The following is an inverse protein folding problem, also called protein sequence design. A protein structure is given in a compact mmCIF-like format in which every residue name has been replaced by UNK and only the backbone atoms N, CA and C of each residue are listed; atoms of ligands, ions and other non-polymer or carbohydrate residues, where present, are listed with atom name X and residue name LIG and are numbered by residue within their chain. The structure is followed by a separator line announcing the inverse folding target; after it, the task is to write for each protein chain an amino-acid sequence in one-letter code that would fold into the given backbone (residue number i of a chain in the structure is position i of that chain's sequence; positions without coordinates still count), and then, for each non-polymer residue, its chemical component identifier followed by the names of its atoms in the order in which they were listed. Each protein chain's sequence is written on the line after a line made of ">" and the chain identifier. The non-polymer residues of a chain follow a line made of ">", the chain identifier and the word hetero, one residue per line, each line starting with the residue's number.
data_IF_801602880547
#
_entry.id   IF_801602880547
#
_cell.length_a   1.000
_cell.length_b   1.000
_cell.length_c   1.000
_cell.angle_alpha   90.00
_cell.angle_beta   90.00
_cell.angle_gamma   90.00
#
_symmetry.space_group_name_H-M   'P 1'
#
loop_
_entity.id
_entity.type
_entity.pdbx_description
1 polymer ?
#
# COMPACT_ATOMS: atom_id res chain seq x y z
N UNK A 1 6.94 -24.34 34.32
CA UNK A 1 5.83 -23.89 32.87
C UNK A 1 4.93 -23.42 33.33
N UNK A 2 4.83 -22.30 34.10
CA UNK A 2 3.92 -21.60 34.51
C UNK A 2 3.85 -20.49 33.42
N UNK A 3 5.75 -20.02 33.34
CA UNK A 3 5.84 -18.61 32.65
C UNK A 3 5.87 -18.30 30.71
N UNK A 4 5.19 -19.27 30.40
CA UNK A 4 5.10 -19.44 29.29
C UNK A 4 3.38 -19.46 28.91
N UNK A 5 2.34 -19.34 29.81
CA UNK A 5 1.08 -19.04 29.66
C UNK A 5 0.72 -17.83 30.04
N UNK A 6 1.55 -17.01 30.82
CA UNK A 6 1.77 -15.31 31.59
C UNK A 6 2.69 -14.62 29.83
N UNK A 7 3.05 -15.18 29.26
CA UNK A 7 3.98 -14.04 28.34
C UNK A 7 2.78 -14.52 26.82
N UNK A 8 1.99 -16.15 26.95
CA UNK A 8 1.25 -15.91 25.89
C UNK A 8 -0.44 -15.14 26.31
N UNK A 9 -0.84 -15.21 27.04
CA UNK A 9 -2.11 -14.33 27.93
C UNK A 9 -1.60 -13.09 27.96
N UNK A 10 -0.62 -12.38 28.02
CA UNK A 10 0.06 -10.88 27.65
C UNK A 10 0.48 -10.68 25.98
N UNK A 11 0.75 -11.40 25.76
CA UNK A 11 0.62 -11.06 24.13
C UNK A 11 -0.75 -10.81 23.50
N UNK A 12 -1.79 -12.18 24.10
CA UNK A 12 -3.15 -11.71 23.42
C UNK A 12 -3.84 -10.70 23.88
N UNK A 13 -3.46 -10.17 25.14
CA UNK A 13 -3.83 -8.96 25.73
C UNK A 13 -3.31 -7.83 25.44
N UNK A 14 -1.78 -7.57 25.28
CA UNK A 14 -1.36 -6.83 24.27
C UNK A 14 -1.93 -6.06 22.86
N UNK A 15 -2.74 -7.81 22.08
CA UNK A 15 -2.95 -7.48 20.78
C UNK A 15 -4.22 -6.80 20.44
N UNK A 16 -4.91 -6.84 22.04
CA UNK A 16 -6.30 -6.16 21.60
C UNK A 16 -6.34 -4.73 22.37
N UNK A 17 -5.25 -4.26 23.36
CA UNK A 17 -5.42 -3.08 23.62
C UNK A 17 -4.12 -1.94 22.96
N UNK A 18 -3.32 -2.82 21.82
CA UNK A 18 -2.28 -2.38 21.07
C UNK A 18 -3.68 -1.90 19.68
N UNK A 19 -4.77 -2.53 19.58
CA UNK A 19 -5.53 -2.25 18.75
C UNK A 19 -6.22 -0.95 18.53
N UNK A 20 -6.55 -0.52 19.98
CA UNK A 20 -7.58 1.05 20.57
C UNK A 20 -6.46 2.03 20.27
N UNK A 21 -5.41 1.40 20.45
CA UNK A 21 -3.81 2.55 21.62
C UNK A 21 -3.70 3.01 19.59
N UNK A 22 -3.20 2.14 18.71
CA UNK A 22 -3.19 2.00 17.52
C UNK A 22 -3.82 2.71 16.99
N UNK A 23 -5.68 2.96 17.28
CA UNK A 23 -6.58 3.85 16.11
C UNK A 23 -6.08 5.03 17.09
N UNK A 24 -6.13 5.43 18.09
CA UNK A 24 -5.92 6.51 18.75
C UNK A 24 -4.56 7.34 18.01
N UNK A 25 -3.63 6.64 17.47
CA UNK A 25 -2.01 7.16 17.22
C UNK A 25 -2.82 6.94 15.43
N UNK A 26 -3.42 7.06 14.87
CA UNK A 26 -4.32 7.19 13.83
C UNK A 26 -4.79 8.22 13.37
N UNK A 27 -5.03 8.83 14.47
CA UNK A 27 -5.82 10.77 13.96
C UNK A 27 -4.80 11.77 13.86
N UNK A 28 -3.14 11.61 14.04
CA UNK A 28 -2.14 12.74 13.39
C UNK A 28 -1.21 12.06 12.54
N UNK A 29 -1.49 11.55 11.36
CA UNK A 29 -0.24 10.98 10.55
C UNK A 29 0.20 10.98 9.23
N UNK A 30 1.79 10.92 8.66
CA UNK A 30 1.79 11.90 7.63
C UNK A 30 1.14 11.17 6.63
N UNK A 31 1.14 10.93 5.50
CA UNK A 31 0.56 10.65 4.15
C UNK A 31 1.45 9.92 3.68
N UNK A 32 0.69 8.72 3.30
CA UNK A 32 1.09 7.43 3.07
C UNK A 32 2.03 6.36 4.26
N UNK A 33 1.86 6.40 5.67
CA UNK A 33 1.83 5.52 6.44
C UNK A 33 1.11 4.73 6.67
N UNK A 34 -0.26 4.67 5.97
CA UNK A 34 -0.67 3.60 5.50
C UNK A 34 -0.62 2.08 4.98
N UNK A 35 -0.08 2.43 3.74
CA UNK A 35 0.77 1.38 3.60
C UNK A 35 1.60 0.44 4.11
N UNK A 36 2.91 1.59 4.68
CA UNK A 36 3.94 1.19 5.60
C UNK A 36 3.55 -0.03 6.91
N UNK A 37 2.10 0.44 7.17
CA UNK A 37 1.99 0.08 8.68
C UNK A 37 0.71 -0.78 8.72
N UNK A 38 -0.22 -1.36 7.57
CA UNK A 38 -1.14 -2.09 7.41
C UNK A 38 -0.70 -3.07 6.36
N UNK A 39 0.26 -2.87 5.34
CA UNK A 39 0.52 -3.94 4.62
C UNK A 39 1.38 -4.63 5.43
N UNK A 40 1.44 -6.75 5.17
CA UNK A 40 2.29 -7.20 5.54
C UNK A 40 3.56 -7.19 4.76
N UNK A 41 4.61 -7.25 5.29
CA UNK A 41 6.29 -7.45 5.19
C UNK A 41 6.54 -8.64 5.48
N UNK A 42 7.58 -9.21 4.70
CA UNK A 42 8.71 -9.85 4.85
C UNK A 42 9.75 -9.39 5.99
N UNK A 43 10.22 -10.07 7.16
CA UNK A 43 10.98 -9.87 8.10
C UNK A 43 12.16 -10.05 6.98
N UNK A 44 13.12 -8.52 7.04
CA UNK A 44 14.14 -8.44 6.48
C UNK A 44 15.59 -9.24 7.47
N UNK A 45 15.31 -10.07 6.82
CA UNK A 45 16.92 -10.75 7.52
C UNK A 45 17.97 -10.17 7.37
N UNK A 46 18.11 -9.40 6.40
CA UNK A 46 19.53 -8.69 5.97
C UNK A 46 19.11 -7.81 4.61
N UNK A 47 18.36 -7.45 4.21
CA UNK A 47 18.04 -6.54 2.60
C UNK A 47 16.42 -6.00 2.99
N UNK A 48 16.01 -5.32 1.80
CA UNK A 48 14.72 -4.99 1.59
C UNK A 48 13.60 -5.24 1.84
N UNK A 49 12.77 -5.28 3.14
CA UNK A 49 11.97 -6.50 3.31
C UNK A 49 10.79 -6.38 1.91
N UNK A 50 10.21 -7.72 1.60
CA UNK A 50 9.26 -7.50 0.46
C UNK A 50 7.79 -7.58 0.75
N UNK A 51 6.85 -7.20 0.20
CA UNK A 51 5.29 -7.42 0.62
C UNK A 51 5.10 -8.66 0.61
N UNK A 52 4.48 -9.49 1.37
CA UNK A 52 3.84 -10.77 1.62
C UNK A 52 2.53 -10.47 0.90
N UNK A 53 2.82 -12.28 0.03
CA UNK A 53 1.83 -12.65 -0.93
C UNK A 53 0.42 -13.07 0.36
N UNK A 54 -0.35 -12.27 0.62
CA UNK A 54 -1.42 -12.19 1.41
C UNK A 54 -2.33 -11.94 0.74
N UNK A 55 -3.74 -12.24 1.09
CA UNK A 55 -4.75 -11.51 0.27
C UNK A 55 -5.31 -10.10 0.93
N UNK A 56 -4.77 -9.62 1.95
CA UNK A 56 -5.11 -8.31 2.53
C UNK A 56 -4.13 -7.55 1.71
N UNK A 57 -2.71 -7.71 2.02
CA UNK A 57 -2.32 -7.22 0.43
C UNK A 57 -2.39 -6.97 -0.90
N UNK A 58 -2.76 -8.19 -1.47
CA UNK A 58 -3.43 -7.96 -3.04
C UNK A 58 -4.87 -7.06 -2.85
N UNK A 59 -5.45 -7.08 -2.00
CA UNK A 59 -6.46 -6.58 -1.88
C UNK A 59 -6.48 -5.15 -1.63
N UNK A 60 -5.33 -4.51 -0.85
CA UNK A 60 -4.76 -3.18 -0.77
C UNK A 60 -4.35 -2.70 -2.25
N UNK A 61 -3.32 -3.94 -3.18
CA UNK A 61 -2.75 -3.48 -4.07
C UNK A 61 -4.02 -3.00 -4.97
N UNK A 62 -4.85 -4.28 -5.46
CA UNK A 62 -6.06 -3.74 -6.10
C UNK A 62 -6.67 -2.79 -5.93
N UNK A 63 -6.61 -1.94 -4.88
CA UNK A 63 -7.41 -0.73 -4.81
C UNK A 63 -6.84 0.92 -5.22
N UNK A 64 -5.85 0.68 -5.51
CA UNK A 64 -4.12 1.33 -5.36
C UNK A 64 -4.05 1.32 -7.25
N UNK A 65 -4.11 0.29 -7.67
CA UNK A 65 -4.31 -0.36 -8.70
C UNK A 65 -6.07 0.87 -9.91
N UNK A 66 -7.04 0.62 -9.10
CA UNK A 66 -7.89 0.98 -9.26
C UNK A 66 -7.89 2.38 -9.22
N UNK A 67 -7.41 3.31 -8.06
CA UNK A 67 -7.51 4.85 -7.90
C UNK A 67 -6.68 5.34 -9.34
N UNK A 68 -5.42 4.52 -9.74
CA UNK A 68 -4.24 5.08 -10.68
C UNK A 68 -4.94 4.65 -12.37
N UNK A 69 -5.63 3.71 -12.24
CA UNK A 69 -6.62 3.38 -13.42
C UNK A 69 -7.29 4.44 -13.39
N UNK A 70 -8.39 4.89 -12.90
CA UNK A 70 -9.09 5.97 -12.49
C UNK A 70 -8.81 7.25 -12.59
N UNK A 71 -7.35 7.86 -12.64
CA UNK A 71 -7.13 8.79 -12.62
C UNK A 71 -7.39 10.06 -13.25
N UNK A 72 -6.98 9.03 -14.81
CA UNK A 72 -7.09 9.63 -16.59
C UNK A 72 -8.20 10.27 -16.72
N UNK A 73 -9.05 9.19 -16.14
CA UNK A 73 -10.81 10.01 -16.26
C UNK A 73 -11.40 11.15 -15.17
N UNK A 74 -11.09 10.37 -14.00
CA UNK A 74 -11.57 11.48 -12.69
C UNK A 74 -11.04 12.58 -12.77
N UNK A 75 -9.29 13.03 -13.29
CA UNK A 75 -8.73 13.86 -12.63
C UNK A 75 -7.67 14.41 -14.42
N UNK A 76 -8.06 14.36 -14.84
CA UNK A 76 -7.45 14.65 -16.24
C UNK A 76 -6.17 16.01 -16.16
N UNK A 77 -6.46 16.80 -15.19
CA UNK A 77 -5.36 17.77 -14.96
C UNK A 77 -4.29 17.57 -14.30
N UNK A 78 -4.86 16.93 -13.27
CA UNK A 78 -3.61 16.39 -12.39
C UNK A 78 -2.79 15.20 -12.72
N UNK A 79 -3.53 14.26 -13.58
CA UNK A 79 -3.08 13.01 -14.16
C UNK A 79 -1.99 13.83 -15.37
N UNK A 80 -1.51 14.84 -15.68
CA UNK A 80 -0.41 15.29 -15.98
C UNK A 80 0.64 16.17 -15.47
N UNK A 81 0.28 16.22 -14.34
CA UNK A 81 1.12 16.62 -13.14
C UNK A 81 2.55 15.52 -13.31
N UNK A 82 3.92 16.82 -12.98
CA UNK A 82 5.09 16.02 -13.27
C UNK A 82 5.11 15.81 -11.66
N UNK A 83 6.03 14.46 -11.44
CA UNK A 83 6.63 14.18 -10.54
C UNK A 83 8.02 14.38 -10.03
N UNK A 84 8.45 15.09 -8.72
CA UNK A 84 9.62 15.57 -8.53
C UNK A 84 10.73 14.87 -8.80
N UNK A 85 10.42 13.80 -8.31
CA UNK A 85 11.63 12.42 -8.64
C UNK A 85 10.47 11.28 -9.58
N UNK A 86 11.26 10.31 -10.09
CA UNK A 86 10.33 9.70 -11.31
C UNK A 86 10.56 8.09 -9.92
N UNK A 87 9.05 7.70 -10.09
CA UNK A 87 9.04 6.12 -9.74
C UNK A 87 9.74 5.30 -10.41
N UNK A 88 10.76 4.69 -10.01
CA UNK A 88 11.22 3.28 -10.43
C UNK A 88 11.24 2.32 -10.28
N UNK A 89 11.31 1.26 -10.95
CA UNK A 89 11.46 -0.18 -10.13
C UNK A 89 11.94 -1.08 -11.37
N UNK A 90 12.20 -2.49 -11.29
CA UNK A 90 12.18 -3.39 -11.97
C UNK A 90 10.85 -3.97 -12.74
N UNK A 91 10.86 -4.18 -13.85
CA UNK A 91 9.95 -4.58 -14.31
C UNK A 91 10.09 -5.70 -15.50
N UNK A 92 8.52 -6.67 -16.22
CA UNK A 92 9.04 -7.81 -16.76
C UNK A 92 8.61 -7.04 -18.09
N UNK A 93 7.82 -5.65 -18.17
CA UNK A 93 7.23 -5.31 -19.78
C UNK A 93 8.38 -4.96 -20.58
N UNK A 94 7.92 -5.51 -21.86
CA UNK A 94 8.81 -5.63 -22.57
C UNK A 94 8.26 -4.08 -23.44
N UNK A 95 9.33 -3.38 -24.39
CA UNK A 95 9.29 -2.18 -24.89
C UNK A 95 8.19 -1.82 -25.96
N UNK A 96 8.16 -3.61 -27.01
CA UNK A 96 7.27 -3.76 -27.75
C UNK A 96 6.03 -3.13 -27.28
N UNK A 97 5.69 -3.59 -25.67
CA UNK A 97 4.03 -3.47 -25.08
C UNK A 97 3.55 -2.31 -25.41
N UNK A 98 4.24 -1.40 -25.58
CA UNK A 98 4.12 0.18 -25.61
C UNK A 98 3.62 0.41 -26.94
N UNK A 99 2.91 1.00 -27.17
CA UNK A 99 2.15 1.70 -28.60
C UNK A 99 2.35 2.72 -28.90
N UNK A 100 1.06 3.71 -29.56
CA UNK A 100 0.77 4.82 -29.83
C UNK A 100 1.00 5.57 -28.41
N UNK A 101 1.80 6.78 -28.81
CA UNK A 101 2.09 8.03 -28.19
C UNK A 101 3.58 7.66 -27.59
N UNK A 102 4.73 6.50 -28.29
CA UNK A 102 5.99 5.69 -27.57
C UNK A 102 6.75 5.57 -28.56
N UNK A 103 7.87 6.12 -28.26
CA UNK A 103 9.48 5.52 -29.67
C UNK A 103 9.85 4.93 -28.37
N UNK A 104 9.55 3.27 -29.87
CA UNK A 104 10.29 2.46 -29.36
C UNK A 104 11.39 2.08 -30.20
N UNK A 105 12.36 1.29 -29.18
CA UNK A 105 13.33 0.77 -29.51
C UNK A 105 13.60 -0.71 -29.21
N UNK A 106 14.58 -1.59 -30.06
CA UNK A 106 14.97 -3.29 -29.14
C UNK A 106 14.90 -3.25 -27.73
N UNK A 107 15.62 -2.39 -26.26
CA UNK A 107 15.16 -2.31 -25.72
C UNK A 107 14.73 -1.42 -24.40
N UNK A 108 14.26 -0.14 -25.40
CA UNK A 108 13.65 0.84 -24.38
C UNK A 108 12.54 1.01 -25.09
N UNK A 109 11.63 2.13 -24.35
CA UNK A 109 10.34 2.50 -24.66
C UNK A 109 10.61 3.94 -23.70
N UNK A 110 10.34 5.05 -24.89
CA UNK A 110 9.93 6.42 -24.33
C UNK A 110 8.53 7.10 -24.45
N UNK A 111 7.73 7.88 -23.63
CA UNK A 111 6.91 8.31 -24.01
C UNK A 111 7.61 9.70 -25.11
N UNK A 112 6.24 9.97 -25.94
CA UNK A 112 6.46 11.20 -26.67
C UNK A 112 6.01 12.44 -25.75
N UNK A 113 5.56 12.30 -24.56
CA UNK A 113 5.29 13.28 -23.57
C UNK A 113 6.24 13.60 -22.84
N UNK A 114 6.78 15.00 -22.68
CA UNK A 114 7.98 15.29 -22.00
C UNK A 114 7.85 16.14 -21.17
N UNK A 115 8.98 16.52 -20.33
CA UNK A 115 8.68 17.69 -19.36
C UNK A 115 9.24 18.70 -20.03
N UNK A 116 9.50 19.93 -18.72
CA UNK A 116 9.53 21.55 -19.55
C UNK A 116 11.30 20.83 -19.95
N UNK A 117 11.95 20.21 -19.47
CA UNK A 117 13.47 20.34 -20.01
C UNK A 117 13.40 18.68 -21.08
N UNK A 118 12.65 18.56 -21.74
CA UNK A 118 12.26 17.39 -22.95
C UNK A 118 12.43 15.80 -22.70
N UNK A 119 12.80 15.36 -20.97
CA UNK A 119 13.14 14.40 -20.89
C UNK A 119 11.81 13.51 -21.30
N UNK A 120 11.39 12.58 -21.31
CA UNK A 120 10.33 11.41 -21.50
C UNK A 120 9.60 11.28 -19.86
N UNK A 121 8.16 11.60 -19.90
CA UNK A 121 7.40 11.22 -18.62
C UNK A 121 7.33 9.75 -17.92
N UNK A 122 7.56 9.16 -19.43
CA UNK A 122 8.28 7.50 -18.93
C UNK A 122 9.36 6.93 -19.56
N UNK A 123 9.98 6.12 -19.12
CA UNK A 123 11.21 5.72 -19.54
C UNK A 123 11.47 4.23 -19.42
N UNK A 124 10.97 3.48 -19.90
CA UNK A 124 11.45 1.94 -20.16
C UNK A 124 12.83 1.64 -20.53
N UNK A 125 13.73 1.01 -20.30
CA UNK A 125 15.15 0.42 -20.14
C UNK A 125 15.33 -0.31 -19.38
N UNK A 126 14.82 -1.94 -19.91
CA UNK A 126 15.08 -3.17 -19.84
C UNK A 126 15.88 -3.05 -18.97
N UNK A 127 15.90 -3.98 -17.76
CA UNK A 127 14.85 -4.14 -16.88
C UNK A 127 14.21 -3.08 -16.17
N UNK A 128 14.06 -1.79 -16.12
CA UNK A 128 13.91 -0.61 -15.39
C UNK A 128 13.24 0.03 -16.15
N UNK A 129 12.08 0.96 -15.42
CA UNK A 129 11.17 1.30 -15.71
C UNK A 129 10.93 2.86 -14.95
N UNK A 130 11.05 3.84 -15.33
CA UNK A 130 10.82 5.18 -15.18
C UNK A 130 9.49 6.02 -15.15
N UNK A 131 9.13 6.65 -14.23
CA UNK A 131 7.56 7.19 -14.58
C UNK A 131 7.64 8.65 -13.37
N UNK A 132 7.27 9.50 -14.05
CA UNK A 132 7.20 10.74 -13.95
C UNK A 132 5.60 11.34 -13.89
N UNK A 133 4.48 10.81 -14.11
CA UNK A 133 2.94 11.45 -14.33
C UNK A 133 2.18 10.47 -13.65
N UNK A 134 0.91 10.73 -13.09
CA UNK A 134 -0.27 9.35 -13.16
C UNK A 134 -0.75 9.06 -14.25
N UNK A 135 -0.45 9.92 -15.46
CA UNK A 135 -0.91 9.55 -16.69
C UNK A 135 -0.42 8.68 -17.10
N UNK A 136 1.05 8.26 -17.22
CA UNK A 136 2.04 6.91 -17.31
C UNK A 136 2.06 6.12 -16.95
N UNK A 137 1.60 6.22 -15.48
CA UNK A 137 1.48 5.34 -14.37
C UNK A 137 0.19 4.12 -14.75
N UNK A 138 -1.28 4.82 -15.23
CA UNK A 138 -2.44 4.55 -15.78
C UNK A 138 -2.02 3.70 -17.45
N UNK A 139 -1.32 4.09 -17.87
CA UNK A 139 -0.94 3.40 -18.80
C UNK A 139 0.05 2.17 -18.97
N UNK A 140 1.07 2.21 -17.81
CA UNK A 140 1.78 1.10 -17.62
C UNK A 140 0.72 -0.01 -17.13
N UNK A 141 -0.06 0.12 -16.10
CA UNK A 141 -1.30 -0.50 -15.92
C UNK A 141 -2.15 -1.49 -16.90
N UNK A 142 -2.37 0.17 -18.15
CA UNK A 142 -3.04 -0.76 -18.85
C UNK A 142 -2.63 -1.57 -19.40
N UNK A 143 -0.97 -1.28 -20.03
CA UNK A 143 -0.20 -2.25 -20.99
C UNK A 143 0.27 -3.75 -20.36
N UNK A 144 0.27 -3.70 -18.79
CA UNK A 144 0.36 -4.99 -17.56
C UNK A 144 -0.70 -5.78 -17.85
N UNK A 145 -1.65 -5.41 -18.08
CA UNK A 145 -2.82 -6.50 -18.21
C UNK A 145 -2.71 -7.04 -17.12
N UNK A 146 -3.11 -8.22 -17.16
CA UNK A 146 -2.64 -9.04 -16.02
C UNK A 146 -2.00 -9.27 -14.84
N UNK A 147 -0.47 -8.79 -14.96
CA UNK A 147 0.52 -8.27 -14.09
C UNK A 147 0.26 -7.05 -13.19
N UNK A 148 -0.70 -6.72 -13.73
CA UNK A 148 -1.28 -5.23 -12.66
C UNK A 148 -0.34 -4.95 -11.36
N UNK A 149 -0.79 -6.32 -10.64
CA UNK A 149 -0.30 -6.38 -9.24
C UNK A 149 0.71 -6.48 -9.17
N UNK A 150 1.57 -7.38 -9.79
CA UNK A 150 3.01 -7.53 -10.10
C UNK A 150 3.70 -6.32 -9.94
N UNK A 151 3.61 -5.44 -10.95
CA UNK A 151 4.10 -4.29 -11.44
C UNK A 151 3.58 -3.26 -9.86
N UNK A 152 2.52 -3.16 -9.68
CA UNK A 152 1.93 -2.12 -8.18
C UNK A 152 2.57 -2.28 -7.30
N UNK A 153 2.97 -4.01 -6.84
CA UNK A 153 4.14 -4.29 -5.81
C UNK A 153 5.51 -4.25 -5.92
N UNK A 154 5.62 -4.13 -7.21
CA UNK A 154 7.65 -4.16 -7.80
C UNK A 154 7.48 -2.32 -7.22
N UNK A 155 6.82 -1.79 -8.02
CA UNK A 155 6.36 -0.24 -7.46
C UNK A 155 6.39 0.41 -6.48
N UNK A 156 5.81 -0.22 -5.52
CA UNK A 156 5.90 0.29 -3.96
C UNK A 156 7.03 -0.58 -3.11
N UNK A 157 7.36 -1.27 -3.52
CA UNK A 157 8.94 -1.99 -2.83
C UNK A 157 9.98 -0.81 -2.95
N UNK A 158 9.95 -0.94 -4.51
CA UNK A 158 11.00 0.03 -4.69
C UNK A 158 11.28 1.47 -4.27
N UNK A 159 10.18 1.93 -4.32
CA UNK A 159 9.88 3.06 -3.68
C UNK A 159 9.14 3.31 -2.27
N UNK A 160 9.82 3.06 -1.46
CA UNK A 160 9.55 3.56 -0.02
C UNK A 160 8.31 4.86 0.04
N UNK A 161 9.10 6.01 -0.07
CA UNK A 161 7.93 7.04 0.41
C UNK A 161 7.53 7.93 -1.21
N UNK A 162 7.00 7.10 -2.08
CA UNK A 162 6.32 7.59 -3.47
C UNK A 162 5.83 8.73 -3.21
N UNK A 163 5.32 9.22 -2.00
CA UNK A 163 4.84 10.97 -1.51
C UNK A 163 5.66 11.92 -1.76
N UNK A 164 7.45 11.20 -1.32
CA UNK A 164 7.99 12.21 -1.30
C UNK A 164 8.59 12.28 -3.04
N UNK A 165 8.58 11.05 -3.42
CA UNK A 165 9.08 11.33 -5.06
C UNK A 165 8.04 12.32 -6.12
N UNK A 166 7.07 12.17 -5.90
CA UNK A 166 5.58 12.89 -6.14
C UNK A 166 5.48 14.16 -6.22
N UNK A 167 5.62 14.55 -4.64
CA UNK A 167 5.16 15.80 -4.10
C UNK A 167 6.51 16.87 -3.50
N UNK A 168 7.55 15.99 -3.51
CA UNK A 168 8.67 16.15 -2.71
C UNK A 168 8.87 17.03 -1.01
N UNK A 169 9.81 16.39 -0.37
CA UNK A 169 10.04 16.53 0.71
C UNK A 169 8.93 17.35 1.67
N UNK A 170 8.70 18.56 1.08
CA UNK A 170 7.32 19.03 2.11
C UNK A 170 6.12 18.43 2.29
N UNK A 171 5.73 17.46 1.54
CA UNK A 171 4.54 16.73 1.83
C UNK A 171 5.06 15.34 2.47
N UNK A 172 6.23 14.83 2.54
CA UNK A 172 6.59 13.86 3.35
C UNK A 172 6.52 13.75 4.79
N UNK A 173 6.75 14.61 5.39
CA UNK A 173 6.47 15.27 7.08
C UNK A 173 5.45 16.43 7.57
N UNK A 174 3.79 16.20 6.12
CA UNK A 174 3.27 17.31 6.82
C UNK A 174 2.30 16.63 7.73
N UNK A 175 1.88 17.07 9.14
CA UNK A 175 0.89 16.90 9.92
C UNK A 175 -0.66 17.39 9.36
N UNK A 176 -1.28 17.16 10.24
CA UNK A 176 -2.64 17.30 9.29
C UNK A 176 -3.50 18.69 9.39
N UNK A 177 -3.24 19.45 10.67
CA UNK A 177 -3.53 20.18 10.89
C UNK A 177 -3.32 21.73 9.64
N UNK A 178 -2.32 21.56 9.34
CA UNK A 178 -0.99 22.67 7.92
C UNK A 178 -2.26 22.71 6.61
N UNK A 179 -2.87 21.54 6.87
CA UNK A 179 -3.63 21.04 5.51
C UNK A 179 -5.33 22.00 5.58
N UNK A 180 -6.09 21.89 6.54
CA UNK A 180 -6.95 22.75 6.73
C UNK A 180 -7.01 23.83 6.60
N UNK A 181 -6.20 24.42 7.49
CA UNK A 181 -6.19 25.75 7.93
C UNK A 181 -5.14 27.13 6.63
N UNK A 182 -4.35 26.25 5.78
CA UNK A 182 -3.77 27.33 4.58
C UNK A 182 -4.62 26.83 3.30
N UNK A 183 -5.17 26.13 3.53
CA UNK A 183 -6.06 25.77 2.35
C UNK A 183 -6.57 27.02 2.12
N UNK A 184 -7.52 27.79 3.36
CA UNK A 184 -8.23 28.83 2.55
C UNK A 184 -7.62 30.30 2.52
N UNK A 185 -6.70 30.55 3.18
CA UNK A 185 -6.03 31.91 3.12
C UNK A 185 -5.25 32.54 2.17
N UNK A 186 -4.81 31.74 0.61
CA UNK A 186 -4.35 31.87 -0.18
C UNK A 186 -4.58 31.61 -1.59
N UNK A 187 -5.87 32.94 -2.39
CA UNK A 187 -6.37 32.70 -3.18
C UNK A 187 -5.44 33.37 -4.74
N UNK A 188 -4.35 33.07 -4.17
CA UNK A 188 -3.50 33.92 -5.34
C UNK A 188 -2.04 33.41 -5.29
N UNK A 189 -1.55 31.98 -5.53
CA UNK A 189 -0.39 31.25 -5.91
C UNK A 189 -0.46 30.40 -6.82
N UNK A 190 0.25 30.71 -8.23
CA UNK A 190 0.77 29.37 -9.24
C UNK A 190 -0.54 28.34 -9.45
N UNK A 191 -0.39 28.04 -10.78
CA UNK A 191 -1.47 26.44 -11.13
C UNK A 191 -1.08 25.46 -10.83
N UNK A 192 0.42 25.84 -10.74
CA UNK A 192 1.70 24.09 -10.38
C UNK A 192 1.25 23.90 -8.88
N UNK A 193 1.11 24.88 -8.13
CA UNK A 193 0.63 24.94 -6.68
C UNK A 193 -0.14 24.51 -6.62
N UNK A 194 -1.43 24.88 -6.93
CA UNK A 194 -2.64 24.35 -7.04
C UNK A 194 -3.24 22.74 -7.04
N UNK A 195 -2.43 22.51 -8.43
CA UNK A 195 -2.65 21.01 -8.86
C UNK A 195 -1.60 19.92 -7.96
N UNK A 196 -0.84 20.72 -7.58
CA UNK A 196 0.06 19.99 -6.42
C UNK A 196 -0.89 19.59 -4.65
N UNK A 197 -1.16 20.46 -4.69
CA UNK A 197 -2.41 20.67 -3.30
C UNK A 197 -3.47 19.93 -3.55
N UNK A 198 -3.93 19.78 -4.78
CA UNK A 198 -5.03 18.75 -4.97
C UNK A 198 -4.90 17.37 -5.49
N UNK A 199 -3.76 16.95 -5.83
CA UNK A 199 -3.08 15.65 -5.54
C UNK A 199 -2.76 15.06 -4.37
N UNK A 200 -2.24 16.16 -3.51
CA UNK A 200 -1.88 15.58 -2.23
C UNK A 200 -3.29 15.12 -1.16
N UNK A 201 -4.31 16.14 -1.75
CA UNK A 201 -6.02 15.95 -1.09
C UNK A 201 -6.26 14.12 -1.34
N UNK A 202 -6.22 14.34 -2.68
CA UNK A 202 -6.02 12.93 -3.14
C UNK A 202 -5.47 11.70 -2.79
N UNK A 203 -4.04 11.53 -2.58
CA UNK A 203 -3.11 11.12 -1.77
C UNK A 203 -3.42 10.67 -0.26
N UNK A 204 -4.20 11.83 0.23
CA UNK A 204 -4.75 11.40 1.59
C UNK A 204 -6.32 10.88 1.56
N UNK A 205 -6.68 11.02 0.44
CA UNK A 205 -8.25 10.17 0.67
C UNK A 205 -8.04 8.85 0.07
N UNK A 206 -7.00 8.35 -0.59
CA UNK A 206 -6.53 7.17 -0.99
C UNK A 206 -6.23 6.57 0.09
N UNK A 207 -5.22 7.22 1.48
CA UNK A 207 -5.04 6.69 2.42
C UNK A 207 -5.64 6.26 3.23
N UNK A 208 -6.84 7.20 3.56
CA UNK A 208 -7.95 6.99 4.70
C UNK A 208 -8.58 5.73 4.33
N UNK A 209 -8.92 5.64 2.78
CA UNK A 209 -9.42 4.69 2.29
C UNK A 209 -8.93 3.33 2.20
N UNK A 210 -7.66 3.08 1.95
CA UNK A 210 -6.95 2.08 2.24
C UNK A 210 -7.06 1.65 3.61
N UNK A 211 -6.78 2.45 4.59
CA UNK A 211 -7.04 2.15 6.05
C UNK A 211 -8.23 1.52 6.54
N UNK A 212 -8.96 2.67 5.99
CA UNK A 212 -10.76 1.57 6.41
C UNK A 212 -10.78 0.22 5.60
N UNK A 213 -10.24 0.01 4.41
CA UNK A 213 -10.12 -0.74 3.87
C UNK A 213 -9.56 -2.05 4.73
N UNK A 214 -8.37 -2.04 4.49
CA UNK A 214 -7.59 -2.83 5.63
C UNK A 214 -8.54 -3.10 7.22
N UNK A 215 -8.78 -2.28 7.81
CA UNK A 215 -9.68 -2.71 9.14
C UNK A 215 -10.79 -3.04 8.99
N UNK A 216 -11.61 -3.03 7.58
CA UNK A 216 -12.49 -4.27 7.47
C UNK A 216 -12.51 -5.05 6.86
N UNK A 217 -11.15 -5.52 6.22
CA UNK A 217 -10.56 -7.14 6.21
C UNK A 217 -9.87 -7.39 7.45
N UNK A 218 -8.87 -6.84 7.97
CA UNK A 218 -8.85 -7.70 9.13
C UNK A 218 -10.01 -7.94 10.38
N UNK A 219 -11.16 -7.28 10.27
CA UNK A 219 -12.38 -7.03 11.17
C UNK A 219 -13.35 -8.43 10.67
N UNK A 220 -13.27 -8.93 9.16
CA UNK A 220 -13.43 -9.98 8.52
C UNK A 220 -13.01 -11.60 9.17
N UNK A 221 -11.25 -10.77 8.85
CA UNK A 221 -10.70 -12.48 9.45
C UNK A 221 -10.83 -12.32 10.91
N UNK A 222 -10.78 -11.37 11.83
CA UNK A 222 -11.18 -11.39 13.02
C UNK A 222 -12.48 -11.86 13.67
N UNK A 223 -13.22 -11.47 12.68
CA UNK A 223 -15.13 -12.45 13.41
C UNK A 223 -14.48 -13.98 12.93
N UNK A 224 -13.40 -14.49 13.89
CA UNK A 224 -13.70 -15.74 14.03
C UNK A 224 -15.04 -16.49 13.77
N UNK A 225 -15.77 -17.07 12.97
CA UNK A 225 -16.73 -17.56 12.71
C UNK A 225 -17.18 -18.43 13.74
N UNK A 226 -17.60 -18.29 14.85
CA UNK A 226 -17.99 -19.55 16.60
C UNK A 226 -17.84 -20.51 16.29
N UNK A 227 -18.57 -21.67 14.61
CA UNK A 227 -18.82 -22.64 14.39
C UNK A 227 -17.30 -22.87 14.04
N UNK A 228 -16.55 -21.96 13.04
CA UNK A 228 -14.74 -22.57 12.44
C UNK A 228 -14.04 -22.98 13.63
N UNK A 229 -14.03 -21.40 14.61
CA UNK A 229 -13.02 -21.86 15.85
C UNK A 229 -14.19 -22.76 17.03
N UNK A 230 -14.81 -23.31 17.35
CA UNK A 230 -15.42 -24.20 17.74
C UNK A 230 -15.35 -25.71 17.08
N UNK A 231 -14.99 -25.72 15.76
CA UNK A 231 -14.18 -27.06 15.03
C UNK A 231 -12.52 -27.33 15.44
N UNK A 232 -12.16 -25.79 15.66
CA UNK A 232 -10.53 -25.65 15.78
C UNK A 232 -10.42 -26.10 17.04
N UNK A 233 -10.98 -25.98 18.48
CA UNK A 233 -10.99 -26.05 19.61
C UNK A 233 -11.62 -27.39 19.36
N UNK A 234 -12.28 -28.20 19.22
CA UNK A 234 -12.72 -29.55 19.07
C UNK A 234 -11.24 -29.97 18.57
N UNK A 235 -10.79 -29.70 17.66
CA UNK A 235 -9.51 -30.27 17.09
C UNK A 235 -8.39 -30.98 18.02
N UNK A 236 -8.13 -29.26 18.02
CA UNK A 236 -7.39 -29.38 19.93
C UNK A 236 -7.46 -30.18 20.77
N UNK A 237 -9.09 -30.46 21.05
CA UNK A 237 -9.09 -31.27 22.14
C UNK A 237 -8.77 -32.69 21.75
N UNK A 238 -8.79 -33.12 20.77
CA UNK A 238 -8.70 -34.17 20.31
C UNK A 238 -7.26 -34.89 20.13
N UNK A 239 -6.43 -33.74 20.27
CA UNK A 239 -4.91 -34.01 20.46
C UNK A 239 -4.47 -33.73 21.60
N UNK A 240 -5.32 -33.43 22.46
CA UNK A 240 -4.63 -33.30 24.44
C UNK A 240 -5.45 -34.35 24.99
N UNK A 241 -4.39 -34.79 25.53
CA UNK A 241 -4.76 -36.01 27.07
C UNK A 241 -3.77 -36.42 27.65
N UNK A 242 -3.96 -37.42 28.56
CA UNK A 242 -3.06 -38.31 29.02
C UNK A 242 -2.39 -39.65 28.26
N UNK A 243 -1.90 -39.56 27.75
CA UNK A 243 -1.21 -40.65 26.30
C UNK A 243 0.04 -40.25 25.88
N UNK A 244 0.44 -41.24 25.80
CA UNK A 244 2.30 -41.24 24.67
C UNK A 244 2.14 -40.69 23.76
N UNK A 245 0.98 -40.42 22.58
CA UNK A 245 0.69 -39.82 21.21
C UNK A 245 0.55 -38.58 21.77
N UNK A 246 -0.43 -37.82 22.58
CA UNK A 246 -0.96 -36.77 22.82
C UNK A 246 0.31 -35.52 23.22
N UNK A 247 -0.16 -34.57 22.24
CA UNK A 247 0.94 -33.76 22.34
C UNK A 247 0.78 -32.35 23.45
N UNK A 248 -0.36 -32.51 23.98
CA UNK A 248 -0.76 -31.19 24.44
C UNK A 248 -1.61 -32.02 25.73
N UNK A 249 -1.01 -31.75 26.80
CA UNK A 249 -1.83 -31.91 28.22
C UNK A 249 -3.13 -32.37 28.60
N UNK A 250 -3.67 -30.69 28.55
CA UNK A 250 -5.35 -30.09 28.51
C UNK A 250 -5.38 -29.16 27.74
N UNK A 251 -7.09 -28.74 26.51
CA UNK A 251 -7.50 -27.68 26.71
C UNK A 251 -8.43 -27.23 26.90
N UNK A 252 -8.63 -26.08 28.00
CA UNK A 252 -9.85 -25.78 28.80
C UNK A 252 -10.07 -24.46 27.78
N UNK A 253 -11.28 -24.40 27.32
CA UNK A 253 -11.58 -23.05 26.37
C UNK A 253 -13.14 -22.63 27.16
N UNK A 254 -13.03 -21.36 27.72
CA UNK A 254 -14.55 -20.97 28.25
C UNK A 254 -14.76 -19.49 27.18
N UNK A 255 -15.79 -20.53 26.54
CA UNK A 255 -16.42 -18.92 26.18
C UNK A 255 -16.84 -18.21 27.19
N UNK A 256 -16.33 -16.96 26.83
CA UNK A 256 -16.72 -15.64 28.04
C UNK A 256 -18.26 -15.41 27.43
N UNK A 257 -19.28 -15.11 28.18
CA UNK A 257 -20.67 -14.34 27.75
C UNK A 257 -20.48 -12.95 27.24
#
# INVERSE_FOLDING_TARGET
>A
MSQFYVVMLNCFIAVKNVCVLWLAWSINRPMGATLTRSAQWTAAGYGTGTLEITPLNESILNEINKFVESFIYKYPQEAKFIFVEPLEWKTNLEPSAFESGYIISETTAKSEEVDKDGEPLLLLSVPHIQVRSFGQLSQVLSVAKDNKLQEAQACIEANRDPIIKILGLDYGEMNDDSTTLTILDTINKDNETFIKRKIAILLKQLDLHLLNHSLKHISLEISLNPATFKKDVELLKRFSGKGDQTVLESIEYTSGL
#
